data_IF_640151716878
#
_entry.id   IF_640151716878
#
_cell.length_a   1.000
_cell.length_b   1.000
_cell.length_c   1.000
_cell.angle_alpha   90.00
_cell.angle_beta   90.00
_cell.angle_gamma   90.00
#
_symmetry.space_group_name_H-M   'P 1'
#
loop_
_entity.id
_entity.type
_entity.pdbx_description
1 polymer ?
#
# COMPACT_ATOMS: atom_id res chain seq x y z
N UNK A 1 -8.10 -27.33 -9.38
CA UNK A 1 -8.89 -26.55 -8.05
C UNK A 1 -9.17 -25.47 -9.07
N UNK A 2 -10.81 -24.98 -8.67
CA UNK A 2 -11.64 -24.76 -9.87
C UNK A 2 -12.25 -23.78 -8.75
N UNK A 3 -11.95 -21.90 -9.34
CA UNK A 3 -12.59 -20.34 -8.80
C UNK A 3 -13.40 -20.56 -9.63
N UNK A 4 -14.08 -19.50 -9.07
CA UNK A 4 -15.11 -18.52 -10.18
C UNK A 4 -14.97 -16.93 -10.49
N UNK A 5 -14.29 -16.81 -11.69
CA UNK A 5 -13.85 -15.23 -11.40
C UNK A 5 -15.21 -14.31 -11.77
N UNK A 6 -15.43 -12.96 -10.86
CA UNK A 6 -15.79 -12.22 -11.59
C UNK A 6 -15.08 -10.96 -11.93
N UNK A 7 -15.89 -10.27 -13.16
CA UNK A 7 -15.81 -8.73 -13.21
C UNK A 7 -16.32 -7.73 -12.08
N UNK A 8 -15.40 -7.09 -11.45
CA UNK A 8 -16.38 -6.07 -10.77
C UNK A 8 -15.88 -4.11 -11.24
N UNK A 9 -16.64 -3.82 -11.04
CA UNK A 9 -16.94 -2.13 -11.41
C UNK A 9 -17.07 -1.56 -10.30
N UNK A 10 -16.48 -0.18 -9.32
CA UNK A 10 -16.59 0.38 -8.57
C UNK A 10 -16.89 1.66 -8.98
N UNK A 11 -18.47 2.24 -8.90
CA UNK A 11 -19.20 3.20 -9.01
C UNK A 11 -19.54 4.33 -7.86
N UNK A 12 -18.39 5.00 -8.41
CA UNK A 12 -18.02 6.80 -7.86
C UNK A 12 -18.98 7.61 -8.41
N UNK A 13 -19.83 8.07 -7.26
CA UNK A 13 -20.54 9.54 -8.17
C UNK A 13 -19.87 10.59 -8.32
N UNK A 14 -18.64 10.84 -7.68
CA UNK A 14 -17.95 12.11 -8.14
C UNK A 14 -17.44 11.89 -9.59
N UNK A 15 -16.77 13.26 -10.07
CA UNK A 15 -15.97 13.83 -11.12
C UNK A 15 -14.45 13.06 -11.24
N UNK A 16 -13.56 12.75 -9.43
CA UNK A 16 -12.87 12.07 -9.28
C UNK A 16 -12.62 11.08 -10.33
N UNK A 17 -11.20 10.88 -10.01
CA UNK A 17 -10.70 8.79 -9.98
C UNK A 17 -10.32 8.45 -8.89
N UNK A 18 -10.86 7.56 -8.26
CA UNK A 18 -10.66 6.86 -7.40
C UNK A 18 -9.73 6.06 -7.33
N UNK A 19 -8.88 5.90 -6.28
CA UNK A 19 -7.50 5.15 -6.73
C UNK A 19 -7.91 3.57 -5.97
N UNK A 20 -7.00 3.01 -5.97
CA UNK A 20 -6.73 1.74 -5.48
C UNK A 20 -7.50 1.44 -4.28
N UNK A 21 -6.64 2.25 -4.00
CA UNK A 21 -6.91 2.16 -1.58
C UNK A 21 -8.48 2.46 -1.66
N UNK A 22 -9.32 3.64 -2.33
CA UNK A 22 -10.33 3.98 -1.83
C UNK A 22 -11.70 2.99 -2.85
N UNK A 23 -10.99 2.13 -4.27
CA UNK A 23 -11.96 1.12 -4.65
C UNK A 23 -11.80 -0.57 -3.47
N UNK A 24 -10.51 -0.43 -3.09
CA UNK A 24 -10.82 -1.71 -1.89
C UNK A 24 -11.47 -1.13 -0.61
N UNK A 25 -11.63 -0.32 -0.17
CA UNK A 25 -12.47 0.48 0.90
C UNK A 25 -14.05 0.53 0.74
N UNK A 26 -14.68 0.54 -0.74
CA UNK A 26 -15.84 0.59 -0.75
C UNK A 26 -16.30 -1.06 -0.93
N UNK A 27 -15.21 -1.49 -1.69
CA UNK A 27 -15.79 -2.78 -2.51
C UNK A 27 -15.95 -3.69 -0.70
N UNK A 28 -14.68 -3.79 0.21
CA UNK A 28 -14.92 -4.30 1.83
C UNK A 28 -16.56 -3.85 2.51
N UNK A 29 -16.28 -2.44 2.23
CA UNK A 29 -17.77 -1.95 2.71
C UNK A 29 -19.50 -2.91 2.38
N UNK A 30 -18.79 -2.89 0.78
CA UNK A 30 -19.98 -4.06 0.70
C UNK A 30 -19.98 -5.41 1.28
N UNK A 31 -18.41 -5.93 1.02
CA UNK A 31 -18.89 -6.87 1.07
C UNK A 31 -19.03 -7.63 2.91
N UNK A 32 -18.48 -6.29 3.69
CA UNK A 32 -19.20 -5.91 5.11
C UNK A 32 -21.01 -6.04 5.31
N UNK A 33 -21.65 -5.35 4.61
CA UNK A 33 -22.70 -4.89 4.31
C UNK A 33 -23.98 -6.24 3.72
N UNK A 34 -23.18 -7.25 3.17
CA UNK A 34 -24.26 -8.19 2.93
C UNK A 34 -23.69 -9.74 2.74
N UNK A 35 -23.56 -9.93 4.40
CA UNK A 35 -23.09 -11.25 4.42
C UNK A 35 -23.62 -12.50 3.96
N UNK A 36 -25.16 -12.50 3.46
CA UNK A 36 -26.06 -13.08 3.11
C UNK A 36 -25.23 -13.96 1.77
N UNK A 37 -24.67 -12.86 0.76
CA UNK A 37 -24.00 -13.19 -0.27
C UNK A 37 -22.53 -13.40 0.01
N UNK A 38 -22.10 -12.91 0.86
CA UNK A 38 -20.73 -13.00 1.15
C UNK A 38 -20.14 -13.54 2.51
N UNK A 39 -21.03 -15.03 3.09
CA UNK A 39 -20.98 -15.92 4.13
C UNK A 39 -19.89 -15.89 4.20
N UNK A 40 -19.14 -16.25 3.82
CA UNK A 40 -17.54 -16.31 4.03
C UNK A 40 -16.79 -15.34 3.46
N UNK A 41 -16.79 -14.35 4.01
CA UNK A 41 -15.41 -13.03 3.03
C UNK A 41 -14.21 -13.35 3.49
N UNK A 42 -13.65 -14.21 4.05
CA UNK A 42 -12.17 -14.84 3.56
C UNK A 42 -11.89 -15.39 2.32
N UNK A 43 -12.60 -16.07 1.74
CA UNK A 43 -13.26 -16.29 0.83
C UNK A 43 -12.92 -15.75 -0.24
N UNK A 44 -12.88 -14.36 -0.16
CA UNK A 44 -13.38 -13.58 -1.65
C UNK A 44 -11.45 -12.88 -1.62
N UNK A 45 -11.12 -12.93 -2.63
CA UNK A 45 -10.10 -12.36 -3.24
C UNK A 45 -10.05 -11.44 -4.50
N UNK A 46 -9.76 -10.04 -3.85
CA UNK A 46 -10.06 -9.01 -4.87
C UNK A 46 -8.58 -7.94 -4.85
N UNK A 47 -8.42 -7.82 -6.12
CA UNK A 47 -6.88 -6.90 -6.56
C UNK A 47 -7.20 -5.20 -6.49
N UNK A 48 -8.25 -5.13 -6.05
CA UNK A 48 -8.69 -3.56 -6.17
C UNK A 48 -9.16 -2.77 -7.10
N UNK A 49 -9.24 -3.31 -8.38
CA UNK A 49 -9.76 -3.14 -9.48
C UNK A 49 -10.96 -3.65 -9.84
N UNK A 50 -10.34 -4.44 -10.60
CA UNK A 50 -11.71 -5.31 -11.71
C UNK A 50 -11.37 -7.09 -11.77
N UNK A 51 -10.66 -7.36 -10.76
CA UNK A 51 -10.70 -8.85 -11.02
C UNK A 51 -11.19 -9.64 -9.54
N UNK A 52 -11.94 -10.43 -9.57
CA UNK A 52 -12.22 -10.98 -8.09
C UNK A 52 -12.48 -12.59 -8.55
N UNK A 53 -12.03 -13.46 -7.23
CA UNK A 53 -12.28 -14.95 -7.30
C UNK A 53 -13.25 -14.93 -6.37
N UNK A 54 -13.46 -15.82 -6.11
CA UNK A 54 -14.01 -16.79 -5.15
C UNK A 54 -13.81 -18.39 -5.30
N UNK A 55 -14.00 -19.57 -4.40
CA UNK A 55 -13.74 -20.44 -4.89
C UNK A 55 -15.00 -21.39 -4.86
N UNK A 56 -16.29 -20.43 -4.27
CA UNK A 56 -17.87 -20.82 -4.36
C UNK A 56 -18.21 -19.50 -5.51
N UNK A 57 -19.62 -20.11 -6.26
CA UNK A 57 -20.40 -19.03 -7.15
C UNK A 57 -20.81 -18.14 -5.56
N UNK A 58 -21.09 -16.68 -5.92
CA UNK A 58 -21.70 -15.89 -5.04
C UNK A 58 -23.40 -16.36 -5.17
N UNK A 59 -24.21 -16.32 -4.98
CA UNK A 59 -25.43 -16.48 -4.72
C UNK A 59 -26.24 -14.71 -5.19
N UNK A 60 -26.40 -14.48 -6.05
CA UNK A 60 -27.36 -13.50 -6.13
C UNK A 60 -28.48 -13.59 -6.88
N UNK A 61 -29.62 -12.38 -6.36
CA UNK A 61 -31.09 -12.88 -6.25
C UNK A 61 -31.29 -13.41 -7.67
N UNK A 62 -32.21 -14.00 -7.34
CA UNK A 62 -32.75 -14.75 -8.84
C UNK A 62 -31.83 -15.45 -10.19
N UNK A 63 -31.18 -15.61 -9.29
CA UNK A 63 -29.91 -16.87 -9.77
C UNK A 63 -29.25 -15.77 -11.20
N UNK A 64 -29.26 -14.49 -11.03
CA UNK A 64 -28.42 -13.64 -12.19
C UNK A 64 -27.29 -14.44 -12.41
N UNK A 65 -26.62 -13.48 -13.68
CA UNK A 65 -25.28 -13.42 -13.51
C UNK A 65 -24.45 -12.55 -13.30
N UNK A 66 -24.99 -11.16 -13.01
CA UNK A 66 -24.41 -9.57 -12.17
C UNK A 66 -25.33 -9.36 -11.25
N UNK A 67 -24.96 -8.46 -10.10
CA UNK A 67 -25.21 -7.88 -9.44
C UNK A 67 -24.89 -6.55 -9.09
N UNK A 68 -26.18 -5.69 -8.63
CA UNK A 68 -25.00 -3.86 -8.20
C UNK A 68 -25.73 -3.80 -6.56
N UNK A 69 -24.63 -3.61 -5.78
CA UNK A 69 -24.60 -3.73 -4.54
C UNK A 69 -24.48 -1.86 -3.99
N UNK A 70 -24.88 -1.12 -3.59
CA UNK A 70 -24.99 0.02 -2.68
C UNK A 70 -24.51 -0.16 -1.35
N UNK A 71 -23.25 1.43 -1.39
CA UNK A 71 -23.48 1.24 0.35
C UNK A 71 -23.06 2.78 0.75
N UNK A 72 -22.81 3.15 1.57
CA UNK A 72 -22.67 4.59 1.77
C UNK A 72 -21.07 4.17 2.74
N UNK A 73 -19.84 5.26 1.92
CA UNK A 73 -18.38 5.07 2.27
C UNK A 73 -17.89 5.94 2.90
N UNK A 74 -17.52 6.46 3.86
CA UNK A 74 -16.64 8.03 3.95
C UNK A 74 -15.37 7.31 3.51
N UNK A 75 -15.02 8.73 2.47
CA UNK A 75 -13.93 8.71 2.12
C UNK A 75 -12.96 9.82 2.63
N UNK A 76 -11.73 8.96 2.72
CA UNK A 76 -10.50 10.32 3.35
C UNK A 76 -11.10 11.64 2.25
N UNK A 77 -10.85 11.84 1.21
CA UNK A 77 -10.27 13.08 0.65
C UNK A 77 -12.30 13.22 0.02
N UNK A 78 -13.00 12.77 0.58
CA UNK A 78 -14.01 13.40 0.41
C UNK A 78 -15.19 14.13 1.86
N UNK A 79 -15.75 15.12 1.84
CA UNK A 79 -15.99 15.83 2.74
C UNK A 79 -17.09 15.23 3.41
N UNK A 80 -17.78 14.37 2.86
CA UNK A 80 -19.25 13.97 3.31
C UNK A 80 -19.17 12.46 2.87
N UNK A 81 -19.60 11.22 3.16
CA UNK A 81 -20.55 10.17 2.97
C UNK A 81 -20.72 10.03 1.52
N UNK A 82 -20.49 9.35 0.75
CA UNK A 82 -21.35 9.13 -0.56
C UNK A 82 -21.65 7.60 -0.97
N UNK A 83 -22.70 7.56 -1.45
CA UNK A 83 -23.35 6.41 -1.61
C UNK A 83 -22.36 5.79 -2.95
N UNK A 84 -21.72 4.78 -3.02
CA UNK A 84 -20.95 4.24 -4.11
C UNK A 84 -21.47 2.99 -4.40
N UNK A 85 -21.55 1.99 -5.38
CA UNK A 85 -21.93 1.04 -5.72
C UNK A 85 -21.05 0.24 -6.08
N UNK A 86 -21.00 -0.82 -6.40
CA UNK A 86 -19.87 -2.34 -6.73
C UNK A 86 -21.56 -2.83 -7.88
N UNK A 87 -20.84 -3.29 -8.58
CA UNK A 87 -21.37 -3.79 -9.80
C UNK A 87 -20.40 -5.74 -10.04
N UNK A 88 -20.83 -6.90 -9.83
CA UNK A 88 -20.01 -7.75 -9.83
C UNK A 88 -21.18 -8.64 -11.32
N UNK A 89 -19.95 -9.17 -12.19
CA UNK A 89 -20.40 -9.62 -13.08
C UNK A 89 -19.65 -11.31 -13.45
N UNK A 90 -20.33 -12.20 -13.00
CA UNK A 90 -19.35 -13.49 -13.24
C UNK A 90 -19.10 -14.31 -14.37
N UNK A 91 -17.94 -14.42 -14.76
CA UNK A 91 -17.49 -15.09 -16.02
C UNK A 91 -17.77 -15.58 -15.73
N UNK A 92 -17.48 -17.33 -14.49
CA UNK A 92 -17.62 -18.37 -14.67
C UNK A 92 -16.18 -19.03 -14.02
N UNK A 93 -16.19 -19.99 -14.37
CA UNK A 93 -15.40 -21.09 -13.73
C UNK A 93 -13.95 -20.59 -14.31
N UNK A 94 -13.04 -20.73 -13.19
CA UNK A 94 -11.52 -20.55 -14.17
C UNK A 94 -10.61 -22.37 -13.50
N UNK A 95 -10.22 -23.01 -14.40
CA UNK A 95 -9.20 -24.09 -13.68
C UNK A 95 -7.98 -22.99 -13.40
N UNK A 96 -7.97 -23.77 -11.98
CA UNK A 96 -5.97 -23.30 -11.81
C UNK A 96 -5.27 -24.44 -11.68
N UNK A 97 -5.07 -24.63 -12.69
CA UNK A 97 -3.29 -25.93 -13.13
C UNK A 97 -2.49 -24.67 -13.80
N UNK A 98 -1.46 -24.97 -13.06
CA UNK A 98 -0.05 -24.26 -13.13
C UNK A 98 0.92 -25.19 -14.07
N UNK A 99 0.52 -26.51 -15.10
CA UNK A 99 0.89 -26.89 -16.12
C UNK A 99 0.42 -25.91 -17.04
N UNK A 100 -1.03 -25.39 -17.37
CA UNK A 100 -1.17 -25.06 -18.36
C UNK A 100 -0.23 -23.36 -18.50
N UNK A 101 0.58 -23.12 -17.41
CA UNK A 101 1.30 -21.68 -17.27
C UNK A 101 2.56 -21.61 -18.00
N UNK A 102 2.52 -22.25 -19.44
CA UNK A 102 3.81 -22.46 -20.19
C UNK A 102 4.01 -21.04 -20.59
N UNK A 103 5.39 -20.68 -20.18
CA UNK A 103 6.53 -19.52 -20.14
C UNK A 103 6.50 -18.97 -21.87
N UNK A 104 5.92 -19.36 -22.74
CA UNK A 104 5.97 -19.00 -24.21
C UNK A 104 4.93 -18.20 -24.39
N UNK A 105 3.54 -18.15 -23.98
CA UNK A 105 2.62 -17.23 -24.41
C UNK A 105 2.28 -16.33 -23.49
N UNK A 106 2.11 -15.21 -23.74
CA UNK A 106 1.14 -13.95 -23.41
C UNK A 106 -0.47 -13.92 -23.31
N UNK A 107 -0.81 -15.52 -23.49
CA UNK A 107 -2.31 -15.22 -23.42
C UNK A 107 -2.59 -15.18 -21.79
N UNK A 108 -4.00 -14.44 -21.62
CA UNK A 108 -3.96 -14.07 -20.30
C UNK A 108 -4.89 -15.33 -19.53
N UNK A 109 -5.19 -16.06 -20.48
CA UNK A 109 -5.54 -17.66 -20.27
C UNK A 109 -4.21 -18.23 -18.85
N UNK A 110 -3.03 -18.19 -19.46
CA UNK A 110 -1.48 -18.82 -18.94
C UNK A 110 -1.72 -18.29 -17.87
N UNK A 111 -1.25 -16.47 -17.62
CA UNK A 111 -1.61 -16.04 -16.54
C UNK A 111 -1.97 -15.88 -15.76
N UNK A 112 -3.07 -16.41 -15.08
CA UNK A 112 -4.41 -16.39 -14.87
C UNK A 112 -4.10 -16.94 -13.57
N UNK A 113 -3.55 -18.32 -13.32
CA UNK A 113 -3.23 -19.45 -12.14
C UNK A 113 -1.87 -18.35 -11.11
N UNK A 114 -1.29 -17.30 -12.13
CA UNK A 114 -0.03 -16.76 -11.26
C UNK A 114 -0.56 -15.55 -10.75
N UNK A 115 -1.23 -14.80 -11.43
CA UNK A 115 -2.78 -13.56 -10.55
C UNK A 115 -2.95 -14.17 -9.63
N UNK A 116 -4.07 -15.20 -10.04
CA UNK A 116 -5.01 -15.70 -8.85
C UNK A 116 -3.92 -15.81 -7.40
N UNK A 117 -3.05 -16.24 -7.81
CA UNK A 117 -2.47 -16.68 -6.25
C UNK A 117 -1.49 -15.35 -6.07
N UNK A 118 -1.08 -14.54 -6.77
CA UNK A 118 -0.78 -13.13 -6.25
C UNK A 118 -1.60 -12.26 -5.41
N UNK A 119 -2.85 -12.27 -6.07
CA UNK A 119 -3.94 -11.75 -5.38
C UNK A 119 -4.28 -12.68 -3.81
N UNK A 120 -4.52 -13.52 -3.98
CA UNK A 120 -4.91 -14.24 -2.64
C UNK A 120 -3.63 -14.19 -2.03
N UNK A 121 -2.65 -14.01 -2.33
CA UNK A 121 -1.50 -13.58 -1.01
C UNK A 121 -1.20 -12.20 -0.23
N UNK A 122 -1.73 -11.22 -1.70
CA UNK A 122 -1.89 -10.09 -1.13
C UNK A 122 -3.09 -9.50 -0.77
N UNK A 123 -4.33 -10.61 -0.33
CA UNK A 123 -5.25 -10.26 0.41
C UNK A 123 -5.33 -10.60 1.85
N UNK A 124 -3.94 -11.10 2.24
CA UNK A 124 -3.71 -11.58 3.67
C UNK A 124 -3.57 -10.38 4.35
N UNK A 125 -2.43 -9.32 4.02
CA UNK A 125 -2.50 -8.15 4.30
C UNK A 125 -3.06 -6.41 3.66
N UNK A 126 -4.24 -6.67 3.21
CA UNK A 126 -5.30 -6.06 2.65
C UNK A 126 -6.39 -6.51 3.09
N UNK A 127 -6.75 -7.11 3.60
CA UNK A 127 -8.69 -7.61 4.42
C UNK A 127 -8.62 -7.24 5.49
N UNK A 128 -9.86 -6.19 5.80
CA UNK A 128 -9.37 -5.16 6.85
C UNK A 128 -10.49 -6.24 7.66
N UNK A 129 -10.98 -7.60 7.30
CA UNK A 129 -11.32 -8.34 8.48
C UNK A 129 -9.99 -9.16 8.98
N UNK A 130 -9.26 -8.98 9.10
CA UNK A 130 -8.04 -9.58 9.38
C UNK A 130 -7.17 -8.86 9.94
N UNK A 131 -7.10 -8.67 11.68
CA UNK A 131 -6.59 -8.61 12.68
C UNK A 131 -5.26 -7.58 12.17
N UNK A 132 -4.38 -8.18 11.61
CA UNK A 132 -3.00 -7.51 11.26
C UNK A 132 -3.02 -6.79 9.79
N UNK A 133 -3.91 -6.65 9.61
CA UNK A 133 -4.14 -6.01 7.95
C UNK A 133 -3.77 -4.42 7.93
N UNK A 134 -4.70 -3.78 9.15
CA UNK A 134 -4.22 -2.38 9.81
C UNK A 134 -3.14 -1.23 9.93
N UNK A 135 -2.18 -2.98 9.75
CA UNK A 135 -0.54 -2.56 9.97
C UNK A 135 0.29 -2.65 8.97
N UNK A 136 -0.45 -3.07 7.84
CA UNK A 136 0.19 -2.95 6.48
C UNK A 136 -0.65 -1.84 5.60
N UNK A 137 0.07 -1.16 4.82
CA UNK A 137 0.17 -0.06 3.73
C UNK A 137 0.28 -0.81 2.20
N UNK A 138 -0.37 -1.39 1.23
CA UNK A 138 -0.36 -1.67 0.25
C UNK A 138 0.05 -0.81 -1.22
N UNK A 139 1.19 -1.15 -1.90
CA UNK A 139 1.57 0.30 -2.86
C UNK A 139 1.80 -0.75 -3.94
N UNK A 140 1.61 -1.12 -5.41
CA UNK A 140 1.63 -1.56 -6.02
C UNK A 140 1.72 -2.98 -5.82
N UNK A 141 3.04 -3.38 -6.34
CA UNK A 141 3.34 -4.97 -5.88
C UNK A 141 3.90 -5.15 -4.55
N UNK A 142 4.09 -4.16 -3.86
CA UNK A 142 4.57 -4.53 -2.36
C UNK A 142 3.76 -3.99 -1.50
N UNK A 143 3.52 -4.63 -0.13
CA UNK A 143 3.02 -4.33 1.12
C UNK A 143 4.62 -3.70 2.37
N UNK A 144 3.75 -2.30 2.50
CA UNK A 144 4.90 -1.82 3.54
C UNK A 144 4.42 -2.28 5.12
N UNK A 145 5.21 -2.54 6.11
CA UNK A 145 4.72 -2.49 7.45
C UNK A 145 4.36 -1.05 8.18
N UNK A 146 4.06 -0.05 8.54
CA UNK A 146 3.47 0.83 9.26
C UNK A 146 4.03 0.60 10.66
N UNK A 147 4.55 1.88 11.12
CA UNK A 147 5.35 1.61 12.27
C UNK A 147 4.10 1.94 13.33
N UNK A 148 4.09 0.94 14.15
CA UNK A 148 3.29 1.27 15.72
C UNK A 148 3.64 2.35 16.45
N UNK A 149 3.20 3.54 16.63
CA UNK A 149 3.57 4.43 17.67
C UNK A 149 5.47 4.80 17.28
N UNK A 150 5.67 4.96 16.46
CA UNK A 150 7.19 5.13 16.04
C UNK A 150 8.22 4.27 17.05
N UNK A 151 8.15 3.88 17.64
CA UNK A 151 8.94 3.12 18.72
C UNK A 151 9.59 1.68 17.49
N UNK A 152 9.43 1.39 16.64
CA UNK A 152 9.87 0.24 15.74
C UNK A 152 10.52 0.84 14.33
N UNK A 153 10.05 2.25 14.15
CA UNK A 153 10.49 2.75 12.84
C UNK A 153 11.69 3.26 13.11
N UNK A 154 13.32 3.34 12.45
CA UNK A 154 14.01 4.21 12.60
C UNK A 154 14.35 5.15 11.92
N UNK A 155 14.30 5.92 12.93
CA UNK A 155 14.01 7.97 12.44
C UNK A 155 15.40 7.86 11.89
N UNK A 156 14.91 8.49 10.36
CA UNK A 156 15.75 9.26 9.32
C UNK A 156 15.90 10.45 9.35
N UNK A 157 15.54 11.72 10.23
CA UNK A 157 15.63 12.73 10.60
C UNK A 157 14.80 13.51 9.81
N UNK A 158 14.89 14.57 9.99
CA UNK A 158 13.89 15.81 8.78
C UNK A 158 12.63 15.48 8.52
N UNK A 159 11.44 14.69 9.57
CA UNK A 159 10.41 13.96 9.45
C UNK A 159 9.80 12.85 9.02
N UNK A 160 11.02 12.05 8.46
CA UNK A 160 10.95 10.88 7.75
C UNK A 160 11.34 9.88 8.74
N UNK A 161 10.95 8.47 8.70
CA UNK A 161 11.07 7.17 9.21
C UNK A 161 11.45 5.93 8.20
N UNK A 162 12.33 4.50 8.35
CA UNK A 162 11.91 3.68 7.62
C UNK A 162 10.89 2.78 7.94
N UNK A 163 9.98 2.19 7.43
CA UNK A 163 9.68 1.22 6.98
C UNK A 163 9.95 0.06 6.31
N UNK A 164 9.41 -1.06 6.66
CA UNK A 164 9.60 -2.44 5.77
C UNK A 164 9.01 -2.61 4.67
N UNK A 165 9.18 -2.57 3.63
CA UNK A 165 8.86 -3.47 2.60
C UNK A 165 9.08 -4.79 2.40
N UNK A 166 7.52 -5.34 1.95
CA UNK A 166 7.42 -6.76 1.71
C UNK A 166 7.07 -6.74 0.11
N UNK A 167 7.91 -7.44 -0.82
CA UNK A 167 7.69 -7.60 -1.83
C UNK A 167 7.54 -9.09 -2.35
N UNK A 168 6.70 -9.48 -2.81
CA UNK A 168 5.95 -10.63 -2.82
C UNK A 168 5.36 -10.66 -4.54
N UNK A 169 5.90 -11.75 -5.52
CA UNK A 169 5.73 -12.26 -6.82
C UNK A 169 5.48 -13.42 -6.25
N UNK A 170 4.29 -13.92 -7.56
CA UNK A 170 3.62 -15.70 -7.57
C UNK A 170 4.45 -15.81 -9.06
N UNK A 171 5.51 -16.83 -9.23
CA UNK A 171 5.94 -17.55 -10.30
C UNK A 171 5.88 -19.47 -10.35
N UNK A 172 6.09 -19.50 -11.45
CA UNK A 172 5.67 -20.96 -11.56
C UNK A 172 7.57 -21.72 -12.22
N UNK A 173 7.89 -22.53 -10.90
CA UNK A 173 9.38 -23.21 -11.05
C UNK A 173 9.14 -24.67 -12.04
N UNK A 174 9.99 -25.17 -12.20
CA UNK A 174 10.05 -25.99 -12.62
C UNK A 174 9.66 -27.32 -12.36
N UNK A 175 8.88 -27.70 -13.32
CA UNK A 175 7.63 -29.58 -12.44
C UNK A 175 6.41 -28.55 -12.40
N UNK A 176 5.96 -27.31 -12.88
CA UNK A 176 4.72 -26.48 -12.84
C UNK A 176 4.55 -26.38 -11.12
N UNK A 177 5.40 -26.09 -10.75
CA UNK A 177 5.21 -25.85 -9.10
C UNK A 177 5.35 -24.35 -8.77
N UNK A 178 3.88 -24.04 -8.04
CA UNK A 178 3.73 -22.46 -7.84
C UNK A 178 4.92 -21.84 -6.79
N UNK A 179 5.66 -21.10 -7.05
CA UNK A 179 6.90 -20.35 -6.23
C UNK A 179 6.44 -19.20 -5.66
N UNK A 180 6.35 -18.53 -4.94
CA UNK A 180 6.29 -17.39 -4.36
C UNK A 180 7.68 -16.66 -4.18
N UNK A 181 7.76 -15.80 -4.38
CA UNK A 181 9.32 -14.79 -4.20
C UNK A 181 8.77 -13.74 -3.25
N UNK A 182 9.40 -13.93 -1.74
CA UNK A 182 9.20 -12.90 -1.02
C UNK A 182 10.51 -12.34 -0.64
N UNK A 183 10.47 -11.12 -0.65
CA UNK A 183 11.72 -9.73 -0.63
C UNK A 183 11.41 -9.24 0.44
N UNK A 184 12.47 -8.96 0.78
CA UNK A 184 12.21 -7.29 2.49
C UNK A 184 13.04 -6.38 2.04
N UNK A 185 12.73 -5.50 2.10
CA UNK A 185 13.37 -4.24 1.78
C UNK A 185 12.99 -3.27 3.00
N UNK A 186 13.72 -2.10 3.30
CA UNK A 186 13.98 -1.05 3.90
C UNK A 186 13.26 0.54 3.32
N UNK A 187 12.41 1.38 2.65
CA UNK A 187 12.06 2.41 2.38
C UNK A 187 11.73 3.83 3.57
N UNK A 188 12.37 4.74 3.20
CA UNK A 188 11.87 5.79 3.85
C UNK A 188 10.58 6.61 3.45
N UNK A 189 10.21 6.54 4.26
CA UNK A 189 8.86 7.32 4.37
C UNK A 189 8.81 8.69 5.20
N UNK A 190 7.84 9.46 4.84
CA UNK A 190 7.17 10.67 5.70
C UNK A 190 6.57 9.94 7.34
N UNK A 191 6.58 10.62 8.05
CA UNK A 191 6.17 10.06 9.64
C UNK A 191 4.80 10.29 9.60
N UNK A 192 4.22 9.29 9.75
CA UNK A 192 2.49 9.10 9.14
C UNK A 192 1.62 10.32 10.24
N UNK A 193 2.46 10.12 11.48
CA UNK A 193 1.86 11.03 12.95
C UNK A 193 2.81 12.28 13.10
N UNK A 194 2.60 13.21 12.28
CA UNK A 194 3.46 14.38 12.84
C UNK A 194 2.62 15.58 12.38
N UNK A 195 2.91 16.53 13.06
CA UNK A 195 1.90 17.63 12.57
C UNK A 195 2.74 18.31 11.50
N UNK A 196 2.13 19.27 11.18
CA UNK A 196 2.97 20.18 9.81
C UNK A 196 3.80 20.79 10.48
N UNK A 197 3.26 21.97 11.52
CA UNK A 197 4.63 23.02 12.36
C UNK A 197 5.53 21.96 12.82
N UNK A 198 5.90 20.35 13.14
CA UNK A 198 6.29 19.88 13.90
C UNK A 198 7.39 19.05 12.62
N UNK A 199 6.74 18.69 11.46
CA UNK A 199 7.52 18.33 10.31
C UNK A 199 8.25 19.98 9.82
N UNK A 200 8.35 20.96 9.81
CA UNK A 200 9.01 21.64 9.39
C UNK A 200 9.97 22.28 10.37
N UNK A 201 9.67 22.14 11.52
CA UNK A 201 10.77 22.21 12.48
C UNK A 201 11.66 20.67 12.50
N UNK A 202 11.73 20.06 12.38
CA UNK A 202 12.07 18.63 11.76
C UNK A 202 13.05 18.79 10.31
N UNK A 203 12.83 18.99 9.66
CA UNK A 203 13.38 19.55 8.23
C UNK A 203 14.00 20.43 8.06
N UNK A 204 13.55 21.74 8.86
CA UNK A 204 14.80 22.96 9.02
C UNK A 204 15.99 22.24 10.36
N UNK A 205 16.05 21.74 10.88
CA UNK A 205 17.19 21.12 12.49
C UNK A 205 17.80 20.30 11.18
N UNK A 206 16.85 19.80 10.35
CA UNK A 206 18.27 18.72 9.42
C UNK A 206 18.96 19.36 8.07
N UNK A 207 18.90 20.42 8.05
CA UNK A 207 19.37 21.31 6.96
C UNK A 207 20.40 22.10 8.02
N UNK A 208 20.29 22.35 8.67
CA UNK A 208 20.73 23.62 9.63
C UNK A 208 21.87 22.25 9.84
N UNK A 209 21.55 20.98 10.73
CA UNK A 209 22.90 20.38 11.04
C UNK A 209 23.55 19.91 9.77
N UNK A 210 23.46 19.40 8.51
CA UNK A 210 23.98 19.75 7.48
C UNK A 210 24.35 20.19 6.88
N UNK A 211 24.38 21.56 7.10
CA UNK A 211 25.18 22.84 6.48
C UNK A 211 25.81 23.39 7.53
N UNK A 212 26.08 22.75 8.44
CA UNK A 212 27.08 23.31 9.81
C UNK A 212 28.02 22.00 9.63
N UNK A 213 27.87 20.79 9.37
CA UNK A 213 28.84 19.86 8.81
C UNK A 213 29.11 20.07 7.88
N UNK A 214 29.22 20.80 6.69
CA UNK A 214 29.50 20.94 5.67
C UNK A 214 30.29 22.37 5.42
N UNK A 215 30.52 22.71 6.42
CA UNK A 215 31.68 23.86 6.61
C UNK A 215 32.33 23.19 7.56
N UNK A 216 33.66 22.72 6.43
CA UNK A 216 35.07 22.85 7.43
C UNK A 216 35.48 23.73 8.09
N UNK A 217 36.14 24.58 8.90
CA UNK A 217 36.83 25.41 9.40
C UNK A 217 37.62 26.21 8.26
N UNK A 218 36.32 27.33 8.57
CA UNK A 218 36.80 28.62 7.62
C UNK A 218 36.43 29.76 8.70
N UNK A 219 37.16 29.88 10.05
CA UNK A 219 37.38 30.27 10.88
C UNK A 219 38.87 30.58 11.79
N UNK A 220 39.66 30.40 11.59
CA UNK A 220 40.69 30.37 12.36
C UNK A 220 42.29 30.91 11.36
N UNK A 221 41.94 32.16 10.97
CA UNK A 221 43.14 32.98 10.50
C UNK A 221 41.98 34.25 9.78
N UNK A 222 41.94 35.43 10.74
CA UNK A 222 43.06 36.06 11.27
C UNK A 222 42.84 36.97 12.61
N UNK A 223 43.21 36.44 13.65
CA UNK A 223 43.04 37.84 14.73
C UNK A 223 44.39 38.39 14.69
N UNK A 224 44.34 39.72 14.37
CA UNK A 224 45.96 40.52 14.85
C UNK A 224 46.16 40.56 16.39
N UNK A 225 47.62 40.54 16.58
CA UNK A 225 47.90 40.97 17.76
C UNK A 225 47.90 41.97 17.92
N UNK A 226 47.64 42.39 19.06
CA UNK A 226 47.48 43.85 19.74
C UNK A 226 48.93 44.48 19.51
N UNK A 227 49.65 45.42 18.91
CA UNK A 227 50.23 46.17 19.17
C UNK A 227 51.00 46.51 20.66
N UNK A 228 52.50 46.18 21.06
CA UNK A 228 52.65 46.81 22.15
C UNK A 228 52.88 48.73 21.97
N UNK A 229 52.03 49.49 22.33
CA UNK A 229 52.34 50.75 22.29
C UNK A 229 53.17 51.29 23.93
N UNK A 230 54.67 51.86 23.41
CA UNK A 230 55.68 51.98 23.89
C UNK A 230 54.93 52.89 25.40
N UNK A 231 54.72 53.01 26.59
CA UNK A 231 54.32 54.09 27.66
C UNK A 231 56.52 54.56 27.76
N UNK A 232 56.19 56.08 27.58
CA UNK A 232 57.07 56.73 27.69
C UNK A 232 57.36 57.51 29.18
N UNK A 233 58.66 57.26 29.69
CA UNK A 233 59.04 58.18 31.30
C UNK A 233 59.07 59.30 31.07
N UNK A 234 58.24 60.33 32.20
CA UNK A 234 58.59 62.16 32.46
C UNK A 234 59.08 61.63 33.63
N UNK A 235 60.42 62.20 33.74
CA UNK A 235 61.22 62.94 34.90
C UNK A 235 60.60 63.67 35.73
#
# INVERSE_FOLDING_TARGET
>A
MMLVQYHVEVHYPGSRKVDRDENRAIFWKVVADHPSIFANKFAVAFDGAHQLYTPYRLEFPDKRNSMRLETDVPLAKDSRERTCAVSFQCLGPVPIEMRRTSASNLDERVLTPIQVLDIVCRQSLTCPFIGNAANFYSWESSCYRIPINCALALDLEGGKEMWTRFFSSAHVASGWKPLMKIDVAHTAFYKAKISMVQFMCDVLKDALVRTAIRRPLLVAVTAPLPSMGALTVRA
#
